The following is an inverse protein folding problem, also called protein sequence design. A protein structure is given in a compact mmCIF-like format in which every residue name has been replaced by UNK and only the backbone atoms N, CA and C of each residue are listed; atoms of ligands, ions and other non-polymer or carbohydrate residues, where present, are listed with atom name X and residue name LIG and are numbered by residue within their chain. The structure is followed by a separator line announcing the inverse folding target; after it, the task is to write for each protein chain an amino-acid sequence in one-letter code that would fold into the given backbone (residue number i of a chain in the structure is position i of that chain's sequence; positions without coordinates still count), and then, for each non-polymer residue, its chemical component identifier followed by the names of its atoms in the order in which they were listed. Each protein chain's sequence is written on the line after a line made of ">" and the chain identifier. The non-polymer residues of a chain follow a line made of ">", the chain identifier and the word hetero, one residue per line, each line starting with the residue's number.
data_IF_735007719366
#
_entry.id   IF_735007719366
#
_cell.length_a   1.000
_cell.length_b   1.000
_cell.length_c   1.000
_cell.angle_alpha   90.00
_cell.angle_beta   90.00
_cell.angle_gamma   90.00
#
_symmetry.space_group_name_H-M   'P 1'
#
loop_
_entity.id
_entity.type
_entity.pdbx_description
1 polymer ?
#
# COMPACT_ATOMS: atom_id res chain seq x y z
N UNK A 1 20.15 -9.25 2.42
CA UNK A 1 19.06 -8.17 3.01
C UNK A 1 20.18 -7.61 3.76
N UNK A 2 20.79 -7.84 4.85
CA UNK A 2 21.54 -7.55 5.69
C UNK A 2 23.15 -7.13 5.04
N UNK A 3 23.30 -7.79 4.04
CA UNK A 3 24.85 -7.34 3.33
C UNK A 3 24.31 -6.36 2.27
N UNK A 4 23.47 -6.36 1.75
CA UNK A 4 22.75 -4.97 0.66
C UNK A 4 22.57 -3.67 1.81
N UNK A 5 22.34 -3.45 2.67
CA UNK A 5 22.06 -2.21 3.68
C UNK A 5 23.89 -2.25 4.19
N UNK A 6 23.89 -3.29 4.23
CA UNK A 6 25.29 -2.57 4.82
C UNK A 6 26.28 -1.91 3.55
N UNK A 7 26.26 -2.51 2.57
CA UNK A 7 26.84 -1.93 1.47
C UNK A 7 26.34 -0.67 0.92
N UNK A 8 24.65 -0.44 0.47
CA UNK A 8 24.20 0.48 0.66
C UNK A 8 24.62 1.51 1.36
N UNK A 9 24.91 1.28 3.20
CA UNK A 9 25.56 2.58 4.03
C UNK A 9 27.08 2.94 3.38
N UNK A 10 27.76 2.41 2.86
CA UNK A 10 28.97 2.59 2.50
C UNK A 10 29.29 3.21 0.99
N UNK A 11 28.24 3.57 0.29
CA UNK A 11 27.59 4.72 -1.12
C UNK A 11 27.47 6.09 -0.01
N UNK A 12 28.32 7.05 -0.56
CA UNK A 12 27.63 7.97 0.08
C UNK A 12 26.05 9.21 -0.03
N UNK A 13 25.17 8.44 -1.52
CA UNK A 13 24.65 9.00 -2.18
C UNK A 13 23.25 8.27 -1.82
N UNK A 14 23.56 6.66 -1.59
CA UNK A 14 23.02 6.14 -0.91
C UNK A 14 22.62 6.59 0.49
N UNK A 15 23.44 6.57 1.62
CA UNK A 15 23.62 7.28 2.82
C UNK A 15 22.66 8.32 3.37
N UNK A 16 23.28 9.47 2.13
CA UNK A 16 22.42 10.16 2.05
C UNK A 16 20.76 10.19 1.89
N UNK A 17 20.65 9.62 1.23
CA UNK A 17 19.46 9.11 0.36
C UNK A 17 18.42 8.21 1.76
N UNK A 18 19.32 7.26 2.42
CA UNK A 18 18.39 6.29 3.84
C UNK A 18 18.05 7.29 4.82
N UNK A 19 19.25 8.32 5.01
CA UNK A 19 19.47 9.68 6.63
C UNK A 19 17.87 10.89 6.09
N UNK A 20 17.78 11.05 4.52
CA UNK A 20 16.62 11.84 4.27
C UNK A 20 15.52 10.88 4.68
N UNK A 21 15.58 9.78 4.29
CA UNK A 21 13.86 9.17 4.51
C UNK A 21 14.09 8.58 5.87
N UNK A 22 15.22 8.53 7.00
CA UNK A 22 14.87 7.86 8.25
C UNK A 22 14.43 10.00 8.95
N UNK A 23 15.12 11.10 8.23
CA UNK A 23 14.74 12.41 8.70
C UNK A 23 13.43 12.50 8.59
N UNK A 24 12.52 12.41 7.09
CA UNK A 24 11.28 12.62 7.13
C UNK A 24 10.26 11.68 7.79
N UNK A 25 10.74 10.44 8.24
CA UNK A 25 9.88 9.38 9.38
C UNK A 25 9.83 10.50 10.36
N UNK A 26 10.85 10.73 11.19
CA UNK A 26 11.07 11.06 11.86
C UNK A 26 9.61 12.29 12.23
N UNK A 27 10.15 13.36 11.32
CA UNK A 27 9.31 14.26 11.38
C UNK A 27 7.62 14.04 11.41
N UNK A 28 7.50 12.78 10.30
CA UNK A 28 6.21 11.94 10.74
C UNK A 28 5.87 11.83 11.98
N UNK A 29 6.86 11.19 12.63
CA UNK A 29 6.38 10.74 13.92
C UNK A 29 6.16 11.84 14.92
N UNK A 30 7.04 12.99 14.91
CA UNK A 30 6.48 14.02 15.73
C UNK A 30 5.24 14.40 15.35
N UNK A 31 4.46 14.90 14.29
CA UNK A 31 2.91 15.05 14.24
C UNK A 31 2.17 14.42 14.53
N UNK A 32 2.34 12.79 14.39
CA UNK A 32 1.96 11.26 14.82
C UNK A 32 1.45 11.90 16.86
N UNK A 33 2.26 13.08 17.04
CA UNK A 33 2.02 13.05 18.26
C UNK A 33 0.99 14.49 19.14
N UNK A 34 1.01 15.09 18.06
CA UNK A 34 0.50 16.60 18.16
C UNK A 34 -1.13 16.39 18.27
N UNK A 35 -1.67 16.23 19.15
CA UNK A 35 -3.17 16.54 18.88
C UNK A 35 -3.53 17.70 18.55
N UNK A 36 -4.62 17.46 18.16
CA UNK A 36 -5.77 18.77 17.51
C UNK A 36 -6.19 19.60 18.81
N UNK A 37 -6.32 20.65 18.68
CA UNK A 37 -6.83 21.34 20.24
C UNK A 37 -8.72 21.13 19.54
N UNK A 38 -9.12 21.45 20.92
CA UNK A 38 -10.51 21.24 21.28
C UNK A 38 -11.19 19.78 21.27
N UNK A 39 -9.91 18.82 21.47
CA UNK A 39 -10.42 17.08 21.51
C UNK A 39 -9.94 16.88 22.97
N UNK A 40 -10.71 16.35 23.47
CA UNK A 40 -9.99 15.28 24.76
C UNK A 40 -9.83 13.72 24.43
N UNK A 41 -8.16 14.17 24.43
CA UNK A 41 -7.60 12.80 23.77
C UNK A 41 -7.63 11.70 24.65
N UNK A 42 -7.70 11.77 26.00
CA UNK A 42 -7.78 10.29 27.10
C UNK A 42 -9.46 9.74 26.93
N UNK A 43 -10.30 10.85 26.83
CA UNK A 43 -11.58 10.02 26.83
C UNK A 43 -11.81 9.43 25.48
N UNK A 44 -10.91 10.22 24.19
CA UNK A 44 -11.10 9.08 22.99
C UNK A 44 -10.59 8.42 22.99
N UNK A 45 -9.14 8.10 23.42
CA UNK A 45 -8.34 6.51 23.22
C UNK A 45 -9.42 5.73 23.80
N UNK A 46 -9.89 6.23 25.18
CA UNK A 46 -10.46 4.76 25.60
C UNK A 46 -12.02 4.17 25.16
N UNK A 47 -12.40 5.70 25.10
CA UNK A 47 -13.52 4.74 24.11
C UNK A 47 -13.32 4.19 22.90
N UNK A 48 -11.93 4.73 21.96
CA UNK A 48 -11.55 3.79 20.92
C UNK A 48 -11.39 2.39 21.49
N UNK A 49 -10.57 1.81 22.61
CA UNK A 49 -9.73 1.20 22.80
C UNK A 49 -10.99 -0.01 23.42
N UNK A 50 -11.99 0.62 23.98
CA UNK A 50 -13.35 -0.29 24.23
C UNK A 50 -14.04 -0.45 23.70
N UNK A 51 -14.73 0.03 22.32
CA UNK A 51 -15.76 0.11 21.73
C UNK A 51 -15.04 0.34 20.04
N UNK A 52 -14.07 1.05 19.50
CA UNK A 52 -13.58 0.92 18.25
C UNK A 52 -12.86 0.45 17.94
N UNK A 53 -11.81 -0.33 18.66
CA UNK A 53 -10.61 -0.80 18.41
C UNK A 53 -11.11 -2.34 17.23
N UNK A 54 -12.11 -3.11 17.23
CA UNK A 54 -12.64 -4.26 17.08
C UNK A 54 -13.23 -4.05 15.86
N UNK A 55 -13.82 -2.55 15.48
CA UNK A 55 -14.61 -2.30 13.95
C UNK A 55 -13.37 -1.97 13.08
N UNK A 56 -14.07 -1.36 11.92
CA UNK A 56 -12.78 -1.36 10.83
C UNK A 56 -11.82 0.08 10.83
N UNK A 57 -12.05 1.27 12.11
CA UNK A 57 -11.71 2.31 12.59
C UNK A 57 -10.40 1.49 13.44
N UNK A 58 -10.27 0.89 13.80
CA UNK A 58 -8.89 -0.39 13.90
C UNK A 58 -8.34 -0.48 13.21
N UNK A 59 -8.69 -0.72 12.44
CA UNK A 59 -7.44 -1.16 10.93
C UNK A 59 -6.93 0.65 10.46
N UNK A 60 -8.02 1.47 10.74
CA UNK A 60 -7.72 2.50 9.69
C UNK A 60 -6.31 3.03 11.55
N UNK A 61 -6.92 3.20 12.15
CA UNK A 61 -6.01 3.55 13.38
C UNK A 61 -4.49 2.84 13.37
N UNK A 62 -4.21 1.40 12.92
CA UNK A 62 -3.34 0.60 12.69
C UNK A 62 -2.32 1.48 11.90
N UNK A 63 -3.18 1.60 10.15
CA UNK A 63 -2.39 2.65 9.25
C UNK A 63 -2.19 3.85 9.92
N UNK A 64 -2.62 4.35 10.49
CA UNK A 64 -2.28 5.94 11.32
C UNK A 64 -0.95 5.42 12.05
N UNK A 65 -0.67 4.48 12.60
CA UNK A 65 0.15 4.12 13.32
C UNK A 65 -0.10 4.96 14.73
N UNK A 66 -1.80 4.62 15.07
CA UNK A 66 -2.10 5.26 16.11
C UNK A 66 -3.11 6.67 16.36
N UNK A 67 -2.31 7.31 15.24
CA UNK A 67 -3.01 8.66 15.58
C UNK A 67 -4.00 8.78 15.24
N UNK A 68 -4.88 7.77 14.90
CA UNK A 68 -6.42 8.24 14.26
C UNK A 68 -7.11 8.14 16.15
N UNK A 69 -6.68 6.93 16.93
CA UNK A 69 -7.63 7.03 18.13
C UNK A 69 -6.74 8.28 19.16
N UNK A 70 -5.61 8.85 18.99
CA UNK A 70 -5.33 10.17 19.62
C UNK A 70 -6.09 11.31 18.59
N UNK A 71 -6.92 11.27 17.95
CA UNK A 71 -7.21 12.62 17.01
C UNK A 71 -6.20 13.96 16.83
N UNK A 72 -4.82 13.01 15.89
CA UNK A 72 -3.73 14.22 15.71
C UNK A 72 -3.92 14.72 15.01
N UNK A 73 -3.07 15.62 15.20
CA UNK A 73 -2.78 16.32 13.21
C UNK A 73 -3.05 15.49 12.20
N UNK A 74 -2.28 13.65 12.51
CA UNK A 74 -1.97 13.22 11.13
C UNK A 74 -2.95 12.07 11.32
N UNK A 75 -4.03 12.42 11.93
CA UNK A 75 -5.17 11.52 12.18
C UNK A 75 -5.77 10.75 10.94
N UNK A 76 -6.42 11.14 10.00
CA UNK A 76 -6.06 11.10 8.45
C UNK A 76 -5.12 10.24 8.02
N UNK A 77 -3.67 10.20 8.10
CA UNK A 77 -2.69 9.48 8.09
C UNK A 77 -2.61 9.94 6.27
N UNK A 78 -1.87 8.93 5.56
CA UNK A 78 -2.03 8.75 3.73
C UNK A 78 -3.38 8.56 3.15
N UNK A 79 -4.75 8.30 4.24
CA UNK A 79 -5.43 7.43 3.47
C UNK A 79 -6.35 8.71 2.25
N UNK A 80 -6.64 9.80 2.52
CA UNK A 80 -7.07 10.57 1.33
C UNK A 80 -6.27 10.41 -0.05
N UNK A 81 -5.16 10.76 0.35
CA UNK A 81 -3.97 10.30 -0.54
C UNK A 81 -4.05 9.46 -1.86
N UNK A 82 -4.35 8.12 -0.78
CA UNK A 82 -3.98 6.91 -1.58
C UNK A 82 -5.91 6.59 -2.27
N UNK A 83 -6.60 7.45 -1.49
CA UNK A 83 -8.04 6.74 -1.80
C UNK A 83 -8.30 8.05 -3.56
N UNK A 84 -7.18 8.99 -3.42
CA UNK A 84 -7.12 10.13 -4.76
C UNK A 84 -6.82 9.72 -5.59
N UNK A 85 -5.49 8.92 -5.48
CA UNK A 85 -4.64 8.05 -6.47
C UNK A 85 -5.51 6.68 -6.97
N UNK A 86 -6.40 5.92 -6.41
CA UNK A 86 -7.00 4.96 -6.74
C UNK A 86 -8.22 5.62 -7.63
N UNK A 87 -8.55 6.65 -7.09
CA UNK A 87 -9.71 7.46 -8.05
C UNK A 87 -9.61 7.94 -9.64
N UNK A 88 -7.93 8.83 -9.15
CA UNK A 88 -7.21 9.99 -10.75
C UNK A 88 -6.37 8.65 -11.69
N UNK A 89 -6.08 7.13 -10.69
CA UNK A 89 -6.05 6.11 -11.81
C UNK A 89 -6.77 5.48 -12.35
N UNK A 90 -8.22 5.29 -12.05
CA UNK A 90 -9.48 4.27 -12.28
C UNK A 90 -10.06 5.78 -13.51
N UNK A 91 -10.14 7.21 -13.04
CA UNK A 91 -10.39 7.84 -14.05
C UNK A 91 -9.01 8.10 -15.47
N UNK A 92 -8.24 7.74 -15.37
CA UNK A 92 -7.27 7.85 -16.22
C UNK A 92 -7.05 6.84 -17.15
N UNK A 93 -8.09 5.83 -17.17
CA UNK A 93 -8.46 4.87 -18.07
C UNK A 93 -9.86 4.91 -18.43
N UNK A 94 -10.55 5.61 -17.85
CA UNK A 94 -12.31 5.66 -17.74
C UNK A 94 -12.74 7.19 -19.15
N UNK A 95 -11.56 8.21 -18.49
CA UNK A 95 -11.77 9.32 -20.00
C UNK A 95 -10.87 9.15 -20.36
N UNK A 96 -10.76 9.40 -21.84
CA UNK A 96 -9.80 9.22 -22.97
C UNK A 96 -8.80 10.88 -22.57
N UNK A 97 -9.39 11.48 -22.30
CA UNK A 97 -8.71 12.66 -21.89
C UNK A 97 -7.70 12.85 -21.17
N UNK A 98 -7.88 12.43 -19.89
CA UNK A 98 -6.91 11.91 -18.85
C UNK A 98 -5.44 10.33 -19.42
N UNK A 99 -5.99 9.83 -20.40
CA UNK A 99 -5.65 8.51 -20.96
C UNK A 99 -4.29 9.03 -21.73
N UNK A 100 -4.75 10.33 -22.64
CA UNK A 100 -3.89 10.94 -23.65
C UNK A 100 -2.94 11.81 -22.44
N UNK A 101 -3.27 12.32 -21.64
CA UNK A 101 -2.17 13.05 -20.57
C UNK A 101 -1.20 12.08 -20.31
N UNK A 102 -1.65 11.01 -19.81
CA UNK A 102 -0.83 9.68 -19.36
C UNK A 102 0.28 9.08 -20.24
N UNK A 103 -0.46 8.56 -21.49
CA UNK A 103 0.30 8.10 -22.27
C UNK A 103 0.87 9.21 -23.17
N UNK A 104 0.64 9.96 -23.78
CA UNK A 104 1.10 11.04 -24.58
C UNK A 104 1.71 12.37 -24.38
N UNK A 105 1.43 12.53 -23.03
CA UNK A 105 1.89 14.05 -22.62
C UNK A 105 3.49 13.64 -21.94
N UNK A 106 4.52 12.91 -21.81
CA UNK A 106 5.49 12.82 -21.53
C UNK A 106 5.56 12.92 -19.99
N UNK A 107 6.77 13.86 -19.71
CA UNK A 107 6.78 14.23 -18.30
C UNK A 107 5.71 15.47 -17.60
N UNK A 108 5.41 16.36 -18.57
CA UNK A 108 4.58 17.34 -18.55
C UNK A 108 3.11 16.99 -17.94
N UNK A 109 2.76 15.41 -18.83
CA UNK A 109 1.47 14.67 -18.54
C UNK A 109 1.07 14.14 -17.33
N UNK A 110 2.91 13.72 -16.94
CA UNK A 110 2.47 12.78 -14.90
C UNK A 110 2.30 13.95 -14.15
N UNK A 111 3.16 14.98 -14.50
CA UNK A 111 2.59 16.15 -13.89
C UNK A 111 1.63 16.80 -13.50
N UNK A 112 0.75 17.08 -14.30
CA UNK A 112 -0.60 17.41 -14.22
C UNK A 112 -1.61 16.53 -13.68
N UNK A 113 -1.34 15.02 -13.76
CA UNK A 113 -2.46 14.06 -13.02
C UNK A 113 -1.46 14.20 -11.94
N UNK A 114 -0.41 14.17 -11.31
CA UNK A 114 -0.01 14.33 -10.37
C UNK A 114 -0.56 15.67 -9.74
N UNK A 115 -0.95 16.82 -10.22
CA UNK A 115 -1.48 18.30 -9.73
C UNK A 115 -2.82 17.65 -9.26
N UNK A 116 -3.65 17.08 -10.48
CA UNK A 116 -5.04 16.80 -10.32
C UNK A 116 -4.98 15.95 -9.15
N UNK A 117 -4.13 14.65 -9.13
CA UNK A 117 -4.14 14.09 -7.42
C UNK A 117 -3.97 14.55 -5.86
N UNK A 118 -3.40 15.86 -6.26
CA UNK A 118 -2.73 16.54 -4.83
C UNK A 118 -4.52 17.73 -4.54
N UNK A 119 -5.18 17.82 -5.49
CA UNK A 119 -6.25 18.75 -5.32
C UNK A 119 -7.29 17.74 -4.72
N UNK A 120 -7.47 16.57 -5.42
CA UNK A 120 -8.28 15.47 -5.66
C UNK A 120 -7.91 15.19 -3.65
N UNK A 121 -6.76 15.00 -3.19
CA UNK A 121 -5.81 14.77 -2.08
C UNK A 121 -7.18 15.66 -0.87
N UNK A 122 -6.65 17.08 -1.06
CA UNK A 122 -7.08 17.83 0.19
C UNK A 122 -8.47 17.82 -0.36
N UNK A 123 -9.64 17.57 -1.30
CA UNK A 123 -11.02 17.80 -1.32
C UNK A 123 -11.17 16.49 -0.34
N UNK A 124 -10.82 15.07 -0.64
CA UNK A 124 -11.22 13.72 0.01
C UNK A 124 -11.01 14.19 1.63
N UNK A 125 -9.71 15.25 1.94
CA UNK A 125 -9.26 15.29 2.99
C UNK A 125 -9.99 15.98 3.80
N UNK A 126 -10.63 17.13 3.05
CA UNK A 126 -12.22 17.63 3.57
C UNK A 126 -13.03 16.98 4.30
N UNK A 127 -13.59 16.66 3.11
CA UNK A 127 -14.82 15.37 3.47
C UNK A 127 -14.09 14.20 4.64
N UNK A 128 -13.73 13.46 4.67
CA UNK A 128 -13.01 13.18 5.67
C UNK A 128 -12.65 13.73 6.78
N UNK A 129 -11.94 14.03 7.12
CA UNK A 129 -12.40 15.15 8.53
C UNK A 129 -13.09 16.36 8.85
N UNK A 130 -14.43 16.50 7.29
CA UNK A 130 -15.68 16.75 8.23
C UNK A 130 -15.98 15.63 8.92
N UNK A 131 -16.07 14.27 8.33
CA UNK A 131 -16.88 12.84 8.80
C UNK A 131 -16.23 12.69 9.79
N UNK A 132 -15.20 12.58 10.21
CA UNK A 132 -14.19 11.93 11.64
C UNK A 132 -15.01 13.32 12.70
N UNK A 133 -15.33 14.29 12.53
CA UNK A 133 -15.71 15.93 13.08
C UNK A 133 -17.03 15.52 13.62
N UNK A 134 -17.77 14.77 12.37
CA UNK A 134 -19.65 14.40 12.46
C UNK A 134 -19.64 13.10 13.40
N UNK A 135 -18.84 12.24 13.63
CA UNK A 135 -18.33 11.25 14.32
C UNK A 135 -17.68 11.42 15.65
N UNK A 136 -17.18 12.28 15.74
CA UNK A 136 -16.73 12.81 17.33
C UNK A 136 -17.74 13.41 17.84
N UNK A 137 -18.75 14.60 17.26
CA UNK A 137 -19.56 15.28 17.81
C UNK A 137 -20.72 14.17 17.88
N UNK A 138 -20.88 13.16 17.19
CA UNK A 138 -21.71 11.89 17.83
C UNK A 138 -21.84 10.98 18.92
N UNK A 139 -20.52 11.30 19.56
CA UNK A 139 -20.24 9.94 20.31
C UNK A 139 -20.05 11.24 21.54
N UNK A 140 -19.89 12.72 21.25
CA UNK A 140 -20.08 13.76 22.37
C UNK A 140 -21.07 13.66 22.81
N UNK A 141 -22.03 13.97 21.96
CA UNK A 141 -23.82 13.97 22.32
C UNK A 141 -24.61 12.66 23.00
N UNK A 142 -23.74 11.63 22.92
CA UNK A 142 -24.24 10.51 23.51
C UNK A 142 -22.96 9.80 25.33
N UNK A 143 -22.73 11.15 25.94
CA UNK A 143 -22.34 11.41 26.82
C UNK A 143 -21.23 11.33 27.54
N UNK A 144 -20.04 10.90 26.19
CA UNK A 144 -18.94 11.14 26.39
C UNK A 144 -18.42 12.56 26.11
N UNK A 145 -18.05 13.67 26.91
CA UNK A 145 -17.16 14.74 26.10
C UNK A 145 -16.03 14.40 25.82
N UNK A 146 -16.02 14.48 24.24
CA UNK A 146 -14.65 14.08 23.63
C UNK A 146 -15.00 15.29 23.18
N UNK A 147 -15.37 15.93 22.87
CA UNK A 147 -15.37 17.92 22.23
C UNK A 147 -15.01 18.52 23.32
N UNK A 148 -14.42 19.42 23.62
CA UNK A 148 -14.58 20.08 25.14
C UNK A 148 -15.27 21.69 24.66
N UNK A 149 -15.63 22.34 23.31
CA UNK A 149 -16.09 23.03 23.21
C UNK A 149 -17.12 23.12 21.96
N UNK A 150 -17.92 23.25 22.40
CA UNK A 150 -19.16 22.99 20.85
C UNK A 150 -19.01 24.60 20.16
N UNK A 151 -19.08 24.37 19.12
CA UNK A 151 -19.56 25.78 18.04
C UNK A 151 -18.95 25.64 16.55
N UNK A 152 -18.71 26.34 16.08
CA UNK A 152 -18.71 26.93 14.18
C UNK A 152 -17.24 27.12 13.95
N UNK A 153 -16.80 27.43 15.18
CA UNK A 153 -15.21 28.16 15.26
C UNK A 153 -14.38 26.24 15.66
N UNK A 154 -14.63 25.89 16.34
CA UNK A 154 -13.88 24.45 16.82
C UNK A 154 -13.97 23.21 15.54
N UNK A 155 -15.21 23.36 14.91
CA UNK A 155 -15.81 23.01 14.12
C UNK A 155 -14.66 22.56 12.87
N UNK A 156 -14.58 23.53 12.43
CA UNK A 156 -14.22 24.32 11.09
C UNK A 156 -12.19 23.96 11.59
N UNK A 157 -11.91 24.73 13.19
CA UNK A 157 -10.53 24.30 13.14
C UNK A 157 -10.18 22.87 13.15
N UNK A 158 -10.95 21.99 13.76
CA UNK A 158 -11.02 20.64 13.78
C UNK A 158 -10.73 20.07 12.30
N UNK A 159 -11.57 20.51 11.34
CA UNK A 159 -11.45 19.69 9.72
C UNK A 159 -10.46 20.60 9.16
N UNK A 160 -9.73 21.69 9.47
CA UNK A 160 -8.95 21.98 8.59
C UNK A 160 -8.06 21.40 8.99
N UNK A 161 -7.41 21.36 10.64
CA UNK A 161 -6.30 20.50 11.00
C UNK A 161 -5.81 19.29 10.30
N UNK A 162 -6.91 18.68 10.75
CA UNK A 162 -7.27 17.07 9.73
C UNK A 162 -6.90 17.03 8.29
N UNK A 163 -6.89 17.89 7.40
CA UNK A 163 -7.03 18.16 6.17
C UNK A 163 -5.44 18.71 6.05
N UNK A 164 -5.43 20.03 6.97
CA UNK A 164 -3.79 20.24 6.29
C UNK A 164 -2.50 18.87 6.96
N UNK A 165 -2.94 18.27 7.91
CA UNK A 165 -2.41 17.34 8.02
C UNK A 165 -1.77 16.09 6.92
N UNK A 166 -2.98 16.20 6.78
CA UNK A 166 -3.22 14.88 5.66
C UNK A 166 -2.58 15.53 4.49
N UNK A 167 -2.61 16.84 3.89
CA UNK A 167 -2.09 17.22 2.99
C UNK A 167 -0.57 17.02 3.21
N UNK A 168 -0.19 17.48 4.49
CA UNK A 168 1.22 17.53 4.91
C UNK A 168 2.15 16.09 4.83
N UNK A 169 1.40 15.16 5.17
CA UNK A 169 1.70 13.66 5.09
C UNK A 169 2.08 13.50 3.65
N UNK A 170 0.96 14.02 2.65
CA UNK A 170 0.49 13.59 1.10
C UNK A 170 2.52 14.07 0.41
N UNK A 171 2.96 15.32 0.90
CA UNK A 171 3.97 16.00 0.87
C UNK A 171 5.17 15.54 0.94
N UNK A 172 5.07 14.71 2.68
CA UNK A 172 6.30 14.07 3.15
C UNK A 172 6.29 12.74 2.06
N UNK A 173 5.19 11.82 1.99
CA UNK A 173 5.31 10.98 1.27
C UNK A 173 6.04 11.40 -0.15
N UNK A 174 5.65 12.10 -1.41
CA UNK A 174 6.54 12.66 -2.23
C UNK A 174 8.03 12.77 -2.33
N UNK A 175 8.10 13.52 -0.91
CA UNK A 175 9.37 14.02 -0.60
C UNK A 175 10.53 13.00 -0.69
N UNK A 176 10.00 11.46 -0.17
CA UNK A 176 10.85 10.28 0.03
C UNK A 176 10.80 9.65 -1.07
N UNK A 177 9.78 9.66 -1.95
CA UNK A 177 9.74 9.19 -3.47
C UNK A 177 10.51 9.99 -3.74
N UNK A 178 10.92 11.02 -4.38
CA UNK A 178 11.69 11.82 -4.90
C UNK A 178 13.54 11.84 -4.71
N UNK A 179 13.53 12.18 -3.33
CA UNK A 179 14.71 12.13 -2.43
C UNK A 179 15.29 10.99 -1.87
N UNK A 180 14.45 10.36 -1.53
CA UNK A 180 14.13 9.44 -0.45
C UNK A 180 14.83 7.79 -1.27
N UNK A 181 14.58 6.75 -0.81
CA UNK A 181 14.30 5.63 -1.40
C UNK A 181 13.47 4.86 -1.21
N UNK A 182 12.47 3.80 -2.43
CA UNK A 182 11.44 3.14 -2.84
C UNK A 182 10.58 4.23 -3.14
N UNK A 183 9.16 3.77 -2.84
CA UNK A 183 7.79 4.61 -2.77
C UNK A 183 7.75 4.80 -1.31
N UNK A 184 7.64 6.21 -1.17
CA UNK A 184 7.54 6.88 -0.12
C UNK A 184 6.25 6.75 0.81
N UNK A 185 4.79 6.73 -0.26
CA UNK A 185 3.89 6.24 0.83
C UNK A 185 3.64 4.95 1.46
N UNK A 186 4.80 3.84 0.41
CA UNK A 186 4.63 2.37 1.01
C UNK A 186 5.70 2.67 2.24
N UNK A 187 6.26 3.22 2.25
CA UNK A 187 7.32 3.30 3.40
C UNK A 187 6.81 4.43 4.65
N UNK A 188 5.56 5.18 4.37
CA UNK A 188 5.00 5.70 5.36
C UNK A 188 4.33 4.82 5.84
N UNK A 189 3.06 4.16 5.47
CA UNK A 189 2.57 2.86 6.26
C UNK A 189 3.00 1.95 6.71
N UNK A 190 4.28 1.06 5.71
CA UNK A 190 5.43 0.06 6.86
C UNK A 190 5.65 1.13 7.89
N UNK A 191 6.20 1.81 8.01
CA UNK A 191 6.53 2.67 9.83
C UNK A 191 5.20 2.98 10.61
N UNK A 192 3.91 3.31 9.95
CA UNK A 192 2.99 3.01 11.16
C UNK A 192 2.79 1.49 11.36
N UNK A 193 2.65 0.60 10.38
CA UNK A 193 2.42 -0.31 11.14
C UNK A 193 3.56 -0.90 11.94
N UNK A 194 4.58 -1.10 11.37
CA UNK A 194 5.95 -0.94 12.27
C UNK A 194 6.01 -0.88 13.68
N UNK A 195 5.46 0.65 14.39
CA UNK A 195 4.99 1.49 15.49
C UNK A 195 3.88 0.44 15.95
N UNK A 196 2.87 -0.42 15.85
CA UNK A 196 1.90 -1.30 16.82
C UNK A 196 2.87 -2.42 17.48
N UNK A 197 3.85 -2.56 16.61
CA UNK A 197 4.72 -3.93 17.11
C UNK A 197 4.58 -3.78 18.46
N UNK A 198 5.05 -2.89 19.07
CA UNK A 198 5.25 -3.30 20.61
C UNK A 198 3.73 -3.55 21.48
N UNK A 199 3.12 -2.81 21.06
CA UNK A 199 1.20 -3.03 21.78
C UNK A 199 1.11 -4.31 21.12
N UNK A 200 1.59 -4.93 20.09
CA UNK A 200 1.38 -6.00 19.63
C UNK A 200 1.75 -7.15 20.49
N UNK A 201 3.76 -6.85 21.05
CA UNK A 201 4.05 -7.82 21.75
C UNK A 201 3.64 -8.03 22.73
N UNK A 202 2.81 -6.66 23.41
CA UNK A 202 2.18 -6.83 24.56
C UNK A 202 0.84 -7.17 24.99
N UNK A 203 0.24 -7.51 24.28
CA UNK A 203 -0.67 -8.35 23.88
C UNK A 203 -0.96 -9.47 23.58
N UNK A 204 0.75 -9.77 23.06
CA UNK A 204 1.08 -11.37 23.27
C UNK A 204 0.87 -11.90 24.49
N UNK A 205 1.73 -11.13 25.25
CA UNK A 205 2.24 -11.62 26.79
C UNK A 205 1.01 -11.71 27.94
N UNK A 206 -0.27 -11.30 26.94
CA UNK A 206 -1.50 -12.03 28.11
C UNK A 206 -2.18 -12.71 27.11
N UNK A 207 -1.62 -13.52 26.37
CA UNK A 207 -2.03 -14.72 25.98
C UNK A 207 -1.71 -16.27 26.30
N UNK A 208 -2.12 -17.57 26.54
CA UNK A 208 -2.43 -18.60 26.99
C UNK A 208 -0.59 -18.92 25.91
N UNK A 209 0.16 -19.49 26.71
CA UNK A 209 1.59 -19.73 25.95
C UNK A 209 1.04 -20.97 24.73
N UNK A 210 0.50 -21.48 25.06
CA UNK A 210 0.32 -22.44 23.21
C UNK A 210 -0.36 -21.36 22.38
N UNK A 211 -1.08 -20.88 22.55
CA UNK A 211 -1.78 -19.83 21.71
C UNK A 211 -0.64 -18.38 20.82
N UNK A 212 0.40 -18.10 21.83
CA UNK A 212 1.57 -17.46 21.86
C UNK A 212 2.27 -18.26 20.69
N UNK A 213 2.59 -19.65 20.96
CA UNK A 213 3.45 -20.49 20.50
C UNK A 213 2.94 -20.29 18.79
N UNK A 214 1.50 -20.86 18.46
CA UNK A 214 1.09 -20.88 17.12
C UNK A 214 0.66 -19.24 16.54
N UNK A 215 0.82 -18.87 17.13
CA UNK A 215 0.58 -17.33 16.50
C UNK A 215 2.13 -16.87 16.35
N UNK A 216 2.57 -17.23 16.65
CA UNK A 216 4.59 -16.93 16.32
C UNK A 216 5.29 -18.04 15.26
N UNK A 217 4.34 -19.03 15.31
CA UNK A 217 5.03 -20.13 14.20
C UNK A 217 4.32 -19.67 12.74
N UNK A 218 2.71 -19.35 13.09
CA UNK A 218 1.87 -19.21 12.05
C UNK A 218 2.49 -17.80 11.56
N UNK A 219 2.80 -16.72 12.02
CA UNK A 219 3.45 -15.18 11.58
C UNK A 219 5.01 -15.43 10.58
N UNK A 220 5.44 -16.83 11.63
CA UNK A 220 7.15 -17.16 10.69
C UNK A 220 6.70 -17.60 9.27
N UNK A 221 6.11 -18.71 9.23
CA UNK A 221 5.32 -19.22 8.29
C UNK A 221 4.75 -18.41 7.40
N UNK A 222 3.63 -17.53 7.83
CA UNK A 222 3.11 -16.59 6.61
C UNK A 222 4.47 -15.75 6.06
N UNK A 223 5.41 -15.45 6.72
CA UNK A 223 5.99 -14.27 6.33
C UNK A 223 7.07 -14.86 5.53
N UNK A 224 7.72 -16.06 5.70
CA UNK A 224 8.49 -17.15 4.32
C UNK A 224 7.71 -17.50 3.71
N UNK A 225 6.52 -17.56 3.87
CA UNK A 225 5.50 -18.08 2.52
C UNK A 225 5.10 -16.71 1.53
N UNK A 226 5.19 -15.21 1.68
CA UNK A 226 5.33 -14.06 1.03
C UNK A 226 6.66 -13.83 0.76
N UNK A 227 7.30 -13.99 0.97
CA UNK A 227 8.56 -13.85 0.38
C UNK A 227 8.98 -14.82 -0.38
N UNK A 228 8.74 -16.40 -0.28
CA UNK A 228 8.77 -17.02 -1.25
C UNK A 228 8.63 -16.79 -2.73
N UNK A 229 6.80 -16.45 -2.53
CA UNK A 229 5.64 -16.01 -3.15
C UNK A 229 6.71 -14.39 -4.24
N UNK A 230 6.56 -13.24 -3.58
CA UNK A 230 7.15 -12.54 -4.11
C UNK A 230 8.78 -12.56 -4.85
N UNK A 231 9.54 -13.77 -4.29
CA UNK A 231 10.62 -13.70 -5.25
C UNK A 231 10.65 -14.48 -6.37
N UNK A 232 9.52 -15.31 -6.16
CA UNK A 232 8.88 -16.56 -7.62
C UNK A 232 8.73 -15.31 -8.66
N UNK A 233 9.42 -15.72 -10.08
CA UNK A 233 9.19 -15.27 -11.25
C UNK A 233 9.57 -16.55 -12.21
N UNK A 234 8.66 -16.32 -13.06
CA UNK A 234 8.24 -16.80 -14.57
C UNK A 234 9.55 -16.80 -15.86
N UNK A 235 10.59 -17.61 -15.97
CA UNK A 235 11.30 -16.85 -17.11
C UNK A 235 11.10 -17.62 -17.92
N UNK A 236 10.91 -16.13 -18.73
CA UNK A 236 10.41 -16.61 -20.52
C UNK A 236 11.98 -16.78 -21.13
N UNK A 237 12.39 -17.68 -22.18
CA UNK A 237 13.84 -17.51 -23.19
C UNK A 237 13.48 -16.28 -23.79
N UNK A 238 14.58 -14.93 -24.46
CA UNK A 238 14.95 -14.91 -25.35
C UNK A 238 16.16 -15.01 -25.94
N UNK A 239 15.74 -14.81 -27.25
CA UNK A 239 16.96 -15.26 -28.30
C UNK A 239 17.04 -13.89 -29.38
N UNK A 240 18.39 -13.98 -29.54
CA UNK A 240 18.48 -12.52 -30.11
C UNK A 240 19.66 -12.90 -31.54
N UNK A 241 19.00 -12.36 -32.40
CA UNK A 241 19.63 -12.47 -34.12
C UNK A 241 21.57 -12.52 -33.91
N UNK A 242 22.10 -13.30 -33.96
CA UNK A 242 23.80 -13.26 -34.38
C UNK A 242 24.06 -12.24 -34.90
N UNK A 243 24.30 -11.02 -35.24
CA UNK A 243 24.60 -10.09 -36.18
C UNK A 243 26.44 -10.07 -36.69
N UNK A 244 26.68 -10.39 -37.91
CA UNK A 244 27.97 -10.36 -37.42
C UNK A 244 28.34 -9.31 -38.57
N UNK A 245 29.57 -8.62 -37.99
CA UNK A 245 30.02 -7.74 -38.64
C UNK A 245 31.52 -7.68 -39.06
N UNK A 246 31.84 -8.02 -40.24
CA UNK A 246 32.97 -7.99 -40.42
C UNK A 246 33.33 -9.67 -40.17
N UNK A 247 34.92 -9.60 -39.40
CA UNK A 247 35.32 -11.14 -38.75
C UNK A 247 34.62 -11.40 -37.26
N UNK A 248 33.84 -10.24 -37.18
CA UNK A 248 33.16 -10.75 -35.26
C UNK A 248 31.81 -10.41 -34.95
N UNK A 249 31.57 -12.01 -34.59
CA UNK A 249 30.54 -12.11 -34.52
C UNK A 249 29.96 -11.28 -33.08
N UNK A 250 28.48 -10.86 -32.99
CA UNK A 250 28.28 -9.88 -31.80
C UNK A 250 26.83 -10.62 -32.08
N UNK A 251 26.18 -10.40 -30.66
CA UNK A 251 24.64 -10.88 -30.17
C UNK A 251 25.15 -12.57 -30.18
N UNK A 252 23.55 -13.08 -30.06
CA UNK A 252 23.46 -14.47 -29.71
C UNK A 252 23.70 -15.14 -28.44
N UNK A 253 23.24 -13.94 -27.35
CA UNK A 253 23.51 -14.13 -26.17
C UNK A 253 21.56 -14.33 -25.92
N UNK A 254 21.52 -15.66 -25.32
CA UNK A 254 20.31 -16.10 -24.62
C UNK A 254 20.09 -15.43 -23.38
N UNK A 255 18.75 -14.80 -23.45
CA UNK A 255 18.36 -13.58 -22.19
C UNK A 255 16.84 -14.70 -21.87
N UNK A 256 16.78 -14.34 -20.39
CA UNK A 256 15.62 -14.79 -20.06
C UNK A 256 14.49 -13.18 -19.40
N UNK A 257 13.34 -13.17 -20.07
CA UNK A 257 12.28 -12.03 -19.73
C UNK A 257 12.12 -12.40 -18.68
N UNK A 258 12.67 -11.67 -17.00
CA UNK A 258 11.50 -12.70 -15.71
C UNK A 258 10.35 -11.81 -15.81
N UNK A 259 9.16 -12.81 -15.53
CA UNK A 259 7.75 -11.98 -15.00
C UNK A 259 7.59 -12.28 -13.67
N UNK A 260 7.62 -11.72 -12.64
CA UNK A 260 7.25 -11.95 -11.33
C UNK A 260 6.03 -12.20 -11.14
N UNK A 261 5.80 -13.37 -10.50
CA UNK A 261 4.33 -14.52 -9.50
C UNK A 261 3.81 -12.48 -9.31
N UNK A 262 4.41 -12.16 -8.39
CA UNK A 262 3.22 -10.69 -7.91
C UNK A 262 3.83 -9.30 -8.26
N UNK A 263 3.48 -9.50 -9.96
CA UNK A 263 3.71 -8.27 -10.59
C UNK A 263 3.14 -7.52 -10.26
N UNK A 264 2.03 -7.08 -9.47
CA UNK A 264 1.33 -5.93 -8.74
C UNK A 264 1.71 -5.37 -7.63
N UNK A 265 2.63 -5.93 -6.78
CA UNK A 265 3.21 -5.68 -5.65
C UNK A 265 1.99 -5.56 -4.42
N UNK A 266 2.29 -4.79 -3.94
CA UNK A 266 1.72 -4.92 -2.58
C UNK A 266 -0.08 -3.99 -2.89
N UNK A 267 -0.21 -2.98 -4.06
CA UNK A 267 -1.04 -2.18 -4.45
C UNK A 267 -2.78 -2.52 -4.45
N UNK A 268 -2.65 -3.69 -4.73
CA UNK A 268 -4.17 -4.55 -5.06
C UNK A 268 -4.83 -4.46 -3.97
N UNK A 269 -4.01 -4.93 -2.68
CA UNK A 269 -4.41 -4.82 -1.40
C UNK A 269 -4.53 -4.06 -0.72
N UNK A 270 -3.82 -2.59 -0.73
CA UNK A 270 -4.42 -1.18 -0.85
C UNK A 270 -5.29 -0.92 -1.18
N UNK A 271 -5.74 -1.14 -2.17
CA UNK A 271 -7.14 -0.51 -3.27
C UNK A 271 -7.86 -1.59 -3.11
N UNK A 272 -7.99 -2.80 -3.32
CA UNK A 272 -9.22 -3.66 -2.12
C UNK A 272 -9.81 -3.04 -1.06
N UNK A 273 -8.52 -2.54 -0.14
CA UNK A 273 -9.08 -2.58 1.44
C UNK A 273 -9.76 -1.08 1.33
N UNK A 274 -9.17 -0.30 0.84
CA UNK A 274 -9.53 1.13 0.58
C UNK A 274 -11.06 1.13 0.28
N UNK A 275 -11.39 0.79 -0.57
CA UNK A 275 -12.76 0.47 -1.37
C UNK A 275 -13.69 -0.11 -0.40
N UNK A 276 -13.11 -1.33 0.21
CA UNK A 276 -13.88 -2.51 1.07
C UNK A 276 -14.26 -1.67 2.45
N UNK A 277 -13.43 -0.65 2.50
CA UNK A 277 -13.86 0.24 4.21
C UNK A 277 -14.38 1.44 3.44
N UNK A 278 -15.12 2.19 2.69
CA UNK A 278 -15.74 3.10 2.56
C UNK A 278 -17.01 3.19 3.04
N UNK A 279 -18.01 2.20 2.90
CA UNK A 279 -19.41 1.74 3.06
C UNK A 279 -19.20 1.67 4.54
N UNK A 280 -18.39 0.92 5.59
CA UNK A 280 -18.49 0.85 6.76
C UNK A 280 -17.84 2.03 7.58
N UNK A 281 -16.99 2.58 6.85
CA UNK A 281 -16.72 4.13 7.27
C UNK A 281 -17.60 5.20 7.25
N UNK A 282 -18.52 5.33 6.36
CA UNK A 282 -19.42 5.85 6.21
C UNK A 282 -20.76 5.80 7.07
N UNK A 283 -20.53 4.07 7.66
CA UNK A 283 -22.10 4.03 8.75
C UNK A 283 -21.27 4.40 9.97
N UNK A 284 -20.35 4.24 10.28
CA UNK A 284 -19.49 4.95 11.55
C UNK A 284 -19.11 6.12 11.58
N UNK A 285 -19.32 6.69 10.64
CA UNK A 285 -19.20 8.73 10.20
C UNK A 285 -20.55 8.53 10.64
N UNK A 286 -21.95 7.94 10.27
CA UNK A 286 -23.23 8.10 10.41
C UNK A 286 -23.81 7.77 12.05
N UNK A 287 -23.11 6.82 12.43
CA UNK A 287 -23.29 6.83 13.64
C UNK A 287 -24.24 5.14 13.94
N UNK A 288 -24.40 5.06 12.61
CA UNK A 288 -25.68 3.76 12.02
C UNK A 288 -24.58 2.35 12.11
N UNK A 289 -24.07 1.89 12.97
CA UNK A 289 -23.00 0.91 13.21
C UNK A 289 -24.16 -0.23 13.76
N UNK A 290 -24.90 -0.35 14.09
CA UNK A 290 -26.31 -1.00 14.94
C UNK A 290 -27.22 -2.13 13.67
N UNK A 291 -27.01 -1.35 12.38
CA UNK A 291 -27.98 -1.77 11.32
C UNK A 291 -27.67 -3.28 10.95
N UNK A 292 -28.37 -3.99 10.55
CA UNK A 292 -28.45 -5.45 9.86
C UNK A 292 -27.05 -5.37 9.03
N UNK A 293 -27.52 -4.48 8.10
CA UNK A 293 -26.18 -4.08 6.66
C UNK A 293 -24.94 -4.28 7.30
N UNK A 294 -24.91 -3.28 8.09
CA UNK A 294 -23.22 -3.06 8.90
C UNK A 294 -22.86 -4.18 9.55
N UNK A 295 -23.41 -5.05 10.61
CA UNK A 295 -23.49 -6.10 11.13
C UNK A 295 -23.47 -7.29 10.25
N UNK A 296 -23.92 -7.78 9.64
CA UNK A 296 -23.81 -8.88 8.41
C UNK A 296 -22.66 -8.34 7.02
N UNK A 297 -22.81 -7.63 6.47
CA UNK A 297 -22.05 -7.04 5.45
C UNK A 297 -20.57 -6.79 5.42
N UNK A 298 -20.91 -5.22 6.17
CA UNK A 298 -19.50 -4.46 5.91
C UNK A 298 -18.95 -4.68 7.82
N UNK A 299 -18.88 -5.53 8.35
CA UNK A 299 -18.24 -5.80 9.80
C UNK A 299 -17.31 -6.65 9.38
N UNK A 300 -15.70 -6.44 9.66
CA UNK A 300 -14.41 -6.56 9.47
C UNK A 300 -14.39 -8.45 9.87
N UNK A 301 -15.45 -8.49 11.16
CA UNK A 301 -15.78 -9.86 11.37
C UNK A 301 -16.30 -10.76 10.35
N UNK A 302 -16.88 -10.31 10.01
CA UNK A 302 -18.24 -10.90 8.80
C UNK A 302 -17.67 -11.97 8.14
N UNK A 303 -18.09 -13.25 7.40
CA UNK A 303 -17.74 -13.72 6.82
C UNK A 303 -17.80 -12.99 5.05
N UNK A 304 -19.29 -12.13 4.99
CA UNK A 304 -19.75 -11.44 3.82
C UNK A 304 -18.46 -10.79 3.32
N UNK A 305 -18.20 -9.89 4.12
CA UNK A 305 -16.69 -8.74 4.21
C UNK A 305 -15.86 -9.77 3.57
N UNK A 306 -15.10 -11.09 4.11
CA UNK A 306 -14.50 -11.79 3.80
C UNK A 306 -14.45 -12.05 2.09
N UNK A 307 -15.54 -12.58 1.86
CA UNK A 307 -16.19 -12.75 0.79
C UNK A 307 -15.74 -11.58 -0.31
N UNK A 308 -16.31 -10.58 -0.07
CA UNK A 308 -16.35 -9.58 -0.88
C UNK A 308 -14.86 -9.14 -1.20
N UNK A 309 -14.06 -8.93 -0.06
CA UNK A 309 -12.73 -8.12 -0.33
C UNK A 309 -11.95 -9.11 -0.90
N UNK A 310 -11.97 -10.31 -1.02
CA UNK A 310 -11.39 -11.83 -1.49
C UNK A 310 -11.55 -11.24 -2.98
N UNK A 311 -12.91 -11.16 -3.31
CA UNK A 311 -13.15 -10.85 -5.17
C UNK A 311 -12.68 -9.87 -5.35
N UNK A 312 -12.80 -8.51 -4.48
CA UNK A 312 -12.22 -6.77 -4.96
C UNK A 312 -10.31 -7.01 -4.92
N UNK A 313 -9.70 -7.92 -4.21
CA UNK A 313 -8.26 -8.32 -4.19
C UNK A 313 -7.88 -8.93 -5.88
N UNK A 314 -9.21 -9.78 -5.91
CA UNK A 314 -9.14 -10.76 -7.45
C UNK A 314 -9.20 -9.12 -8.34
N UNK A 315 -10.27 -8.63 -8.53
CA UNK A 315 -10.37 -7.61 -9.08
C UNK A 315 -9.03 -6.30 -9.42
N UNK A 316 -9.19 -6.01 -8.42
CA UNK A 316 -7.60 -5.36 -8.35
C UNK A 316 -6.68 -5.98 -8.62
N UNK A 317 -6.04 -6.92 -8.71
CA UNK A 317 -4.67 -7.73 -9.28
C UNK A 317 -5.00 -8.27 -10.45
N UNK A 318 -5.72 -8.15 -11.29
CA UNK A 318 -6.14 -8.19 -12.68
C UNK A 318 -5.77 -6.97 -13.02
N UNK A 319 -6.57 -6.41 -12.87
CA UNK A 319 -6.72 -4.02 -13.25
C UNK A 319 -5.57 -3.92 -13.01
N UNK A 320 -4.79 -4.16 -12.24
CA UNK A 320 -3.45 -3.63 -11.84
C UNK A 320 -2.27 -4.11 -12.80
N UNK A 321 -2.48 -5.55 -13.12
CA UNK A 321 -1.60 -6.10 -14.15
C UNK A 321 -1.52 -5.47 -15.49
N UNK A 322 -3.22 -5.48 -15.69
CA UNK A 322 -3.94 -4.71 -17.27
C UNK A 322 -2.89 -3.63 -17.56
N UNK A 323 -2.80 -2.59 -16.54
CA UNK A 323 -2.29 -1.00 -16.70
C UNK A 323 -0.70 -1.75 -16.55
N UNK A 324 0.25 -2.54 -16.11
CA UNK A 324 1.48 -1.90 -15.54
C UNK A 324 2.26 -2.83 -16.66
N UNK A 325 1.39 -3.61 -17.35
CA UNK A 325 2.38 -4.44 -18.23
C UNK A 325 1.47 -4.65 -19.82
N UNK A 326 1.84 -3.65 -20.47
CA UNK A 326 1.65 -4.22 -22.00
C UNK A 326 2.18 -4.92 -22.92
N UNK A 327 1.52 -6.43 -23.12
CA UNK A 327 2.34 -7.11 -23.84
C UNK A 327 2.49 -6.38 -25.58
N UNK A 328 2.01 -5.78 -26.05
CA UNK A 328 1.67 -4.74 -27.06
C UNK A 328 3.40 -4.75 -27.36
N UNK A 329 3.64 -3.72 -26.10
CA UNK A 329 4.60 -2.83 -25.92
C UNK A 329 5.76 -3.37 -25.55
N UNK A 330 5.64 -4.76 -24.95
CA UNK A 330 6.94 -5.56 -24.87
C UNK A 330 7.11 -6.18 -26.09
N UNK A 331 6.50 -6.88 -26.70
CA UNK A 331 6.61 -7.64 -28.24
C UNK A 331 7.24 -6.70 -28.90
N UNK A 332 6.89 -5.17 -29.15
CA UNK A 332 7.57 -4.19 -30.12
C UNK A 332 8.39 -4.00 -29.61
N UNK A 333 8.87 -4.36 -28.21
CA UNK A 333 10.67 -3.81 -28.12
C UNK A 333 11.35 -4.80 -28.13
N UNK A 334 11.05 -5.98 -28.24
CA UNK A 334 11.69 -7.30 -28.23
C UNK A 334 11.82 -7.28 -29.87
N UNK A 335 11.11 -7.34 -30.67
CA UNK A 335 10.99 -6.56 -31.86
C UNK A 335 12.21 -5.59 -32.57
N UNK A 336 11.79 -4.38 -32.02
CA UNK A 336 13.03 -3.31 -31.90
C UNK A 336 14.19 -3.57 -31.42
N UNK A 337 14.61 -4.65 -30.47
CA UNK A 337 16.27 -4.84 -30.26
C UNK A 337 16.28 -6.11 -30.72
N UNK A 338 15.70 -6.60 -32.23
CA UNK A 338 16.25 -8.42 -32.84
C UNK A 338 15.69 -9.29 -32.06
N UNK A 339 15.43 -9.44 -30.82
CA UNK A 339 15.19 -10.36 -29.55
C UNK A 339 13.81 -11.24 -30.30
N UNK A 340 13.69 -12.42 -29.82
CA UNK A 340 12.43 -13.12 -30.37
C UNK A 340 12.15 -14.40 -29.01
N UNK A 341 10.68 -14.52 -29.13
CA UNK A 341 10.45 -15.86 -28.29
C UNK A 341 10.55 -17.36 -28.90
N UNK A 342 11.55 -18.47 -28.75
CA UNK A 342 11.44 -19.79 -29.73
C UNK A 342 10.28 -20.35 -29.53
N UNK A 343 9.81 -20.55 -30.60
CA UNK A 343 8.73 -20.73 -31.28
C UNK A 343 7.51 -19.87 -31.67
N UNK A 344 7.96 -18.06 -31.10
CA UNK A 344 6.97 -17.52 -31.74
C UNK A 344 7.17 -16.80 -32.52
N UNK A 345 6.80 -15.99 -33.74
CA UNK A 345 6.94 -15.03 -34.78
C UNK A 345 6.91 -14.08 -34.10
N UNK A 346 8.03 -13.01 -33.93
CA UNK A 346 8.23 -11.86 -33.95
C UNK A 346 6.82 -10.93 -34.02
N UNK A 347 6.53 -10.06 -32.97
CA UNK A 347 4.76 -9.49 -33.49
C UNK A 347 3.58 -9.69 -32.87
N UNK A 348 2.43 -10.00 -33.29
CA UNK A 348 1.32 -9.96 -32.41
C UNK A 348 1.15 -11.58 -31.74
N UNK A 349 1.42 -12.68 -32.87
CA UNK A 349 2.08 -13.74 -31.78
C UNK A 349 2.55 -13.66 -31.09
N UNK A 350 3.72 -13.03 -30.70
CA UNK A 350 4.50 -13.11 -29.79
C UNK A 350 3.84 -12.32 -28.09
N UNK A 351 3.17 -10.93 -28.44
CA UNK A 351 1.90 -10.79 -27.77
C UNK A 351 1.11 -11.37 -26.96
N UNK A 352 0.06 -12.22 -27.73
CA UNK A 352 -0.36 -12.93 -27.41
C UNK A 352 -0.35 -14.26 -26.27
N UNK A 353 0.88 -14.63 -26.75
CA UNK A 353 1.53 -15.11 -26.24
C UNK A 353 2.34 -14.76 -24.61
N UNK A 354 2.86 -13.97 -24.45
CA UNK A 354 2.81 -13.23 -23.12
C UNK A 354 1.87 -12.66 -22.29
N UNK A 355 1.04 -12.33 -23.22
CA UNK A 355 -0.64 -11.87 -22.48
C UNK A 355 -1.13 -13.30 -22.00
N UNK A 356 -0.93 -14.53 -23.05
CA UNK A 356 -1.36 -16.05 -21.87
C UNK A 356 -1.01 -16.13 -20.54
N UNK A 357 0.31 -16.17 -20.64
CA UNK A 357 1.37 -16.22 -19.56
C UNK A 357 1.36 -15.06 -18.57
N UNK A 358 1.56 -13.92 -18.68
CA UNK A 358 0.93 -12.48 -17.51
C UNK A 358 -0.55 -13.16 -17.33
N UNK A 359 -1.63 -13.42 -17.84
CA UNK A 359 -3.30 -13.56 -17.21
C UNK A 359 -3.16 -15.00 -16.11
N UNK A 360 -2.53 -16.02 -16.88
CA UNK A 360 -2.19 -17.08 -15.55
C UNK A 360 -1.75 -16.64 -14.71
N UNK A 361 -0.43 -15.98 -14.62
CA UNK A 361 0.47 -15.82 -13.49
C UNK A 361 -0.68 -15.02 -12.71
N UNK A 362 -1.42 -14.19 -13.01
CA UNK A 362 -2.07 -12.81 -12.31
C UNK A 362 -3.25 -13.67 -11.68
N UNK A 363 -3.70 -14.51 -12.13
CA UNK A 363 -4.62 -15.30 -11.62
C UNK A 363 -4.34 -15.91 -10.04
N UNK A 364 -2.67 -16.88 -10.21
CA UNK A 364 -2.39 -17.28 -9.18
C UNK A 364 -2.13 -16.32 -8.16
N UNK A 365 -1.57 -15.15 -8.18
CA UNK A 365 -1.01 -13.75 -7.87
C UNK A 365 -2.04 -13.78 -6.73
N UNK A 366 -3.24 -13.10 -7.93
CA UNK A 366 -4.28 -12.64 -7.08
C UNK A 366 -5.19 -13.56 -6.01
N UNK A 367 -5.03 -14.65 -5.95
CA UNK A 367 -5.72 -15.68 -5.55
C UNK A 367 -4.87 -16.08 -4.14
N UNK A 368 -3.61 -15.95 -4.54
CA UNK A 368 -2.38 -15.94 -3.51
C UNK A 368 -2.46 -14.67 -2.36
N UNK A 369 -2.61 -13.61 -3.02
CA UNK A 369 -2.90 -12.25 -2.53
C UNK A 369 -4.04 -12.50 -1.12
N UNK A 370 -5.20 -12.78 -2.20
CA UNK A 370 -6.45 -13.16 -1.19
C UNK A 370 -6.29 -13.97 -0.15
N UNK A 371 -5.76 -15.23 -0.20
CA UNK A 371 -5.63 -16.02 1.03
C UNK A 371 -5.00 -15.59 2.21
N UNK A 372 -4.01 -14.94 1.71
CA UNK A 372 -3.23 -14.30 2.71
C UNK A 372 -3.59 -13.45 3.61
N UNK A 373 -4.23 -12.27 2.56
CA UNK A 373 -5.39 -11.23 3.20
C UNK A 373 -6.33 -11.65 4.05
N UNK A 374 -7.02 -12.89 3.59
CA UNK A 374 -8.44 -13.53 4.54
C UNK A 374 -7.77 -14.37 6.16
N UNK A 375 -6.06 -14.57 5.99
CA UNK A 375 -6.11 -15.71 7.06
C UNK A 375 -6.12 -15.02 8.12
N UNK A 376 -5.83 -13.51 8.50
CA UNK A 376 -6.12 -13.12 10.45
C UNK A 376 -7.91 -13.26 10.03
N UNK A 377 -8.50 -13.03 8.84
CA UNK A 377 -10.10 -12.84 9.55
C UNK A 377 -10.36 -13.77 10.19
N UNK A 378 -10.12 -15.13 9.07
CA UNK A 378 -10.38 -16.35 9.62
C UNK A 378 -9.79 -16.91 11.18
N UNK A 379 -8.41 -16.76 11.25
CA UNK A 379 -7.92 -16.93 12.66
C UNK A 379 -8.64 -15.79 13.69
N UNK A 380 -8.80 -14.96 13.40
CA UNK A 380 -9.67 -13.97 14.35
C UNK A 380 -11.17 -14.89 14.87
N UNK A 381 -11.79 -15.09 14.10
CA UNK A 381 -12.89 -15.61 13.70
C UNK A 381 -13.14 -17.23 14.88
N UNK A 382 -11.95 -17.84 14.37
CA UNK A 382 -11.74 -19.02 14.92
C UNK A 382 -10.96 -19.19 16.30
N UNK A 383 -10.43 -18.21 16.57
CA UNK A 383 -9.57 -17.75 17.75
C UNK A 383 -9.99 -16.54 18.56
N UNK A 384 -10.42 -16.16 19.51
CA UNK A 384 -10.72 -15.02 19.90
C UNK A 384 -9.79 -14.16 20.84
N UNK A 385 -8.63 -14.85 20.91
CA UNK A 385 -7.69 -14.56 21.55
C UNK A 385 -6.77 -13.31 20.62
N UNK A 386 -6.62 -13.91 19.01
CA UNK A 386 -6.40 -13.65 18.27
C UNK A 386 -6.85 -12.18 17.49
N UNK A 387 -8.30 -12.22 17.62
CA UNK A 387 -8.83 -11.05 17.29
C UNK A 387 -8.17 -9.54 18.23
N UNK A 388 -7.96 -9.91 19.31
CA UNK A 388 -6.95 -8.75 19.76
C UNK A 388 -6.21 -8.35 19.29
N UNK A 389 -4.90 -9.35 18.28
CA UNK A 389 -3.72 -8.71 17.89
C UNK A 389 -3.61 -7.27 16.78
N UNK A 390 -4.99 -7.13 16.58
CA UNK A 390 -5.15 -5.63 15.75
C UNK A 390 -4.52 -5.13 14.86
N UNK A 391 -3.89 -6.46 14.42
CA UNK A 391 -2.73 -6.93 13.12
C UNK A 391 -3.19 -7.31 12.21
N UNK A 392 -3.80 -7.19 11.15
CA UNK A 392 -4.42 -7.98 10.15
C UNK A 392 -3.07 -8.59 9.25
N UNK A 393 -3.28 -9.57 8.42
CA UNK A 393 -2.76 -10.26 7.24
C UNK A 393 -2.36 -9.34 6.60
N UNK A 394 -2.88 -8.54 6.21
CA UNK A 394 -2.96 -7.36 5.26
C UNK A 394 -1.68 -6.60 5.73
N UNK A 395 -1.43 -6.02 6.93
CA UNK A 395 -0.33 -5.36 7.56
C UNK A 395 0.79 -6.34 7.35
N UNK A 396 1.19 -7.38 7.55
CA UNK A 396 2.45 -8.24 7.63
C UNK A 396 2.58 -8.59 5.86
N UNK A 397 1.97 -8.13 5.03
CA UNK A 397 1.86 -8.35 3.53
C UNK A 397 2.80 -7.10 3.01
N UNK A 398 2.05 -6.02 3.52
CA UNK A 398 2.46 -4.59 3.43
C UNK A 398 3.86 -4.87 3.49
N UNK A 399 4.17 -4.72 5.59
CA UNK A 399 5.59 -4.81 5.75
C UNK A 399 6.41 -5.77 5.47
N UNK A 400 6.39 -7.08 4.74
CA UNK A 400 7.04 -7.80 4.28
C UNK A 400 7.05 -7.50 2.58
N UNK A 401 6.38 -6.81 2.19
CA UNK A 401 5.85 -6.58 0.96
C UNK A 401 7.03 -5.15 0.33
N UNK A 402 6.74 -3.83 1.18
CA UNK A 402 7.93 -3.11 1.26
C UNK A 402 8.94 -2.88 1.63
N UNK A 403 9.08 -3.60 2.48
CA UNK A 403 10.64 -4.36 3.35
C UNK A 403 11.55 -4.72 1.57
N UNK A 404 10.90 -5.79 0.91
CA UNK A 404 11.33 -6.32 -0.24
C UNK A 404 12.19 -5.74 -1.20
N UNK A 405 10.47 -4.78 -1.58
CA UNK A 405 10.71 -3.53 -2.50
C UNK A 405 11.75 -2.60 -2.10
N UNK A 406 11.61 -2.21 -1.25
CA UNK A 406 12.86 -1.03 -0.60
C UNK A 406 14.28 -1.99 -1.17
N UNK A 407 14.13 -3.26 -0.51
CA UNK A 407 15.64 -3.36 -0.34
C UNK A 407 16.17 -3.79 -2.22
N UNK A 408 14.98 -4.29 -2.91
CA UNK A 408 15.43 -4.54 -4.22
C UNK A 408 15.54 -3.07 -5.14
N UNK A 409 15.22 -1.91 -4.35
CA UNK A 409 15.16 -0.42 -4.86
C UNK A 409 16.27 -0.23 -4.57
N UNK A 410 17.06 -0.59 -3.65
CA UNK A 410 18.30 -0.25 -2.95
C UNK A 410 19.45 -0.76 -3.71
N UNK A 411 19.10 -2.40 -4.09
CA UNK A 411 19.92 -3.27 -5.10
C UNK A 411 20.20 -2.65 -6.62
N UNK A 412 18.68 -1.88 -7.31
CA UNK A 412 18.87 -1.54 -8.24
C UNK A 412 19.86 -0.16 -8.68
N UNK A 413 19.82 0.79 -7.45
CA UNK A 413 20.31 1.94 -7.42
C UNK A 413 22.28 1.28 -7.29
N UNK A 414 22.51 0.55 -6.49
CA UNK A 414 23.81 0.22 -6.52
C UNK A 414 24.53 -0.42 -7.63
N UNK A 415 23.37 -1.24 -8.22
CA UNK A 415 24.22 -1.76 -9.88
C UNK A 415 24.16 -0.72 -10.77
N UNK A 416 23.04 0.16 -10.93
CA UNK A 416 23.51 1.52 -11.96
C UNK A 416 24.40 2.17 -11.72
N UNK A 417 25.25 2.50 -10.13
CA UNK A 417 26.64 2.62 -10.16
C UNK A 417 27.35 1.89 -10.75
N UNK A 418 27.78 1.07 -10.29
CA UNK A 418 28.77 -0.27 -11.01
C UNK A 418 29.03 -0.29 -12.78
N UNK A 419 27.84 0.51 -13.27
CA UNK A 419 28.25 0.17 -14.66
C UNK A 419 28.44 1.94 -15.20
N UNK A 420 28.02 2.71 -13.93
CA UNK A 420 28.88 4.11 -14.41
C UNK A 420 29.96 3.85 -13.94
N UNK A 421 31.28 3.62 -12.97
CA UNK A 421 32.56 3.18 -12.68
C UNK A 421 33.09 2.52 -13.96
N UNK A 422 32.55 1.74 -14.45
CA UNK A 422 32.93 1.03 -16.14
C UNK A 422 33.38 2.15 -17.73
N UNK A 423 32.70 3.49 -17.27
CA UNK A 423 32.77 4.12 -18.43
C UNK A 423 33.25 5.58 -18.19
N UNK A 424 33.85 5.95 -16.75
CA UNK A 424 34.76 6.83 -16.39
C UNK A 424 36.25 5.77 -16.50
#
# INVERSE_FOLDING_TARGET
>A
MLQTLRNAWKIPELRKKIIFTLFILLIYRIGNVIPVPFIDVATLSNYFDSVLSTTILGLYNAMSGSAFSQATVFALGIQPYINASIIIQLLTIAIPALERLAKDGGEEGKKKIARISRYTTVGLGLLMGWAYYTMLHNYSSQGFSIITQEGFLPALVIILAFTAGSAVVMWLGEQITEFGIGNGISIILFANIVSGFPRMVGNLFAMLWWQILIVVVGMAALVLFIIFINDAERRIPIQYAKRVVGRKVYGGQNTNLPIKVSMAGVMPIIFAQSICSLPATICAFTGKTSGWWYTHVWSSSSWTYAVIYFLMIFFFSWFYSTIQYDPVEISNNLKKNGGFIPGFRPGKPTADFIQKVINKIVVFGAVYLGVVALLPIVAGNLMSGVRNLAIGGTSIIIVVGVALETVKALEAQMLMRHYKGFLD
#
